data_IF_916248609756
#
_entry.id   IF_916248609756
#
_cell.length_a   1.000
_cell.length_b   1.000
_cell.length_c   1.000
_cell.angle_alpha   90.00
_cell.angle_beta   90.00
_cell.angle_gamma   90.00
#
_symmetry.space_group_name_H-M   'P 1'
#
loop_
_entity.id
_entity.type
_entity.pdbx_description
1 polymer ?
#
# COMPACT_ATOMS: atom_id res chain seq x y z
N UNK A 1 3.64 -11.22 12.84
CA UNK A 1 2.42 -11.09 13.92
C UNK A 1 2.83 -10.65 15.36
N UNK A 2 3.63 -11.54 16.50
CA UNK A 2 4.42 -11.69 17.45
C UNK A 2 5.05 -10.24 17.63
N UNK A 3 6.31 -10.42 16.32
CA UNK A 3 6.88 -9.18 16.56
C UNK A 3 6.07 -7.45 16.23
N UNK A 4 4.77 -7.47 15.92
CA UNK A 4 3.92 -6.20 16.02
C UNK A 4 3.65 -6.04 17.02
N UNK A 5 3.13 -7.52 17.71
CA UNK A 5 1.93 -7.29 19.27
C UNK A 5 3.15 -7.20 20.57
N UNK A 6 4.65 -7.02 20.06
CA UNK A 6 5.58 -6.82 20.78
C UNK A 6 5.75 -4.80 20.85
N UNK A 7 5.68 -4.46 19.90
CA UNK A 7 5.93 -3.35 19.16
C UNK A 7 4.36 -1.86 19.49
N UNK A 8 3.62 -2.49 19.69
CA UNK A 8 2.27 -1.77 19.51
C UNK A 8 1.49 -2.12 21.00
N UNK A 9 1.28 -0.97 21.76
CA UNK A 9 0.48 -1.02 23.16
C UNK A 9 -1.36 -1.87 22.09
N UNK A 10 -2.25 -2.22 23.42
CA UNK A 10 -3.12 -2.68 23.28
C UNK A 10 -4.29 -2.17 22.47
N UNK A 11 -4.37 -0.48 22.59
CA UNK A 11 -4.98 0.44 21.92
C UNK A 11 -4.58 1.56 21.04
N UNK A 12 -3.23 1.14 21.30
CA UNK A 12 -2.35 2.18 20.10
C UNK A 12 -2.85 2.14 18.75
N UNK A 13 -3.22 3.67 18.04
CA UNK A 13 -2.88 3.14 16.31
C UNK A 13 -1.52 2.73 16.22
N UNK A 14 -1.72 2.07 15.07
CA UNK A 14 -0.65 1.44 14.22
C UNK A 14 -0.97 1.47 13.03
N UNK A 15 0.43 1.92 12.09
CA UNK A 15 0.41 1.81 10.64
C UNK A 15 1.67 0.88 10.01
N UNK A 16 1.35 -0.09 9.26
CA UNK A 16 2.77 -0.79 8.37
C UNK A 16 2.07 -0.51 7.03
N UNK A 17 3.55 0.56 6.11
CA UNK A 17 3.57 1.41 5.37
C UNK A 17 4.98 0.96 4.36
N UNK A 18 4.92 1.14 3.27
CA UNK A 18 5.87 0.44 2.11
C UNK A 18 5.52 -0.21 0.90
N UNK A 19 6.35 -0.59 0.84
CA UNK A 19 6.99 -2.13 -1.02
C UNK A 19 6.48 -3.16 -0.42
N UNK A 20 6.09 -3.68 0.20
CA UNK A 20 5.63 -5.32 0.31
C UNK A 20 6.20 -5.99 -0.72
N UNK A 21 6.63 -5.70 -2.23
CA UNK A 21 7.16 -6.67 -3.11
C UNK A 21 5.95 -7.51 -3.71
N UNK A 22 4.99 -7.73 -3.41
CA UNK A 22 3.91 -8.60 -3.33
C UNK A 22 2.78 -8.02 -2.95
N UNK A 23 1.71 -8.44 -4.09
CA UNK A 23 0.44 -8.37 -3.96
C UNK A 23 -0.20 -8.78 -3.02
N UNK A 24 -0.22 -10.04 -2.70
CA UNK A 24 -1.39 -10.46 -1.45
C UNK A 24 -0.26 -11.35 -0.20
N UNK A 25 0.69 -12.19 -0.75
CA UNK A 25 1.30 -13.20 0.11
C UNK A 25 1.52 -12.03 1.55
N UNK A 26 2.35 -11.39 1.92
CA UNK A 26 2.69 -10.53 2.73
C UNK A 26 1.42 -9.87 3.80
N UNK A 27 0.39 -9.92 3.15
CA UNK A 27 -1.06 -9.05 3.79
C UNK A 27 -1.81 -10.63 4.20
N UNK A 28 -1.74 -11.38 3.42
CA UNK A 28 -2.21 -12.66 4.35
C UNK A 28 -2.17 -12.67 5.68
N UNK A 29 -0.86 -12.88 6.50
CA UNK A 29 -1.19 -12.81 8.30
C UNK A 29 -0.94 -11.78 8.76
N UNK A 30 -1.14 -10.36 8.10
CA UNK A 30 -1.53 -9.44 9.06
C UNK A 30 -2.52 -9.21 8.68
N UNK A 31 -3.98 -9.11 7.82
CA UNK A 31 -5.21 -9.96 7.71
C UNK A 31 -5.54 -10.77 8.45
N UNK A 32 -5.09 -11.69 9.26
CA UNK A 32 -5.12 -12.82 10.20
C UNK A 32 -5.03 -12.01 11.46
N UNK A 33 -3.88 -11.05 11.67
CA UNK A 33 -4.02 -10.08 12.59
C UNK A 33 -4.58 -9.03 13.05
N UNK A 34 -5.69 -8.91 11.87
CA UNK A 34 -6.85 -8.02 12.13
C UNK A 34 -6.11 -6.48 11.79
N UNK A 35 -5.44 -6.29 10.86
CA UNK A 35 -5.15 -4.86 10.30
C UNK A 35 -5.67 -5.52 8.88
N UNK A 36 -6.40 -4.24 8.14
CA UNK A 36 -6.79 -3.75 7.56
C UNK A 36 -5.62 -3.05 6.62
N UNK A 37 -5.83 -3.05 4.69
CA UNK A 37 -5.27 -2.19 4.17
C UNK A 37 -6.46 -0.90 4.08
N UNK A 38 -5.39 0.25 3.59
CA UNK A 38 -6.38 1.36 3.23
C UNK A 38 -7.49 1.10 2.72
N UNK A 39 -7.55 0.64 1.30
CA UNK A 39 -8.07 0.19 0.25
C UNK A 39 -9.23 -0.52 0.84
N UNK A 40 -8.93 -1.81 1.38
CA UNK A 40 -9.84 -2.81 1.43
C UNK A 40 -10.83 -2.17 2.74
N UNK A 41 -10.24 -1.65 3.60
CA UNK A 41 -11.06 -0.93 4.76
C UNK A 41 -12.10 0.00 4.48
N UNK A 42 -11.95 0.80 3.04
CA UNK A 42 -12.91 1.29 2.04
C UNK A 42 -13.84 0.70 0.94
N UNK A 43 -13.44 -0.96 1.11
CA UNK A 43 -13.84 -1.62 0.20
C UNK A 43 -13.95 -0.58 -0.99
N UNK A 44 -12.62 -0.96 -1.69
CA UNK A 44 -12.20 -0.17 -2.95
C UNK A 44 -10.85 -1.57 -3.40
N UNK A 45 -11.31 -1.26 -4.75
CA UNK A 45 -10.10 -2.06 -5.57
C UNK A 45 -8.93 -1.21 -5.50
N UNK A 46 -7.56 -1.99 -5.04
CA UNK A 46 -6.37 -1.21 -4.68
C UNK A 46 -5.97 -0.68 -6.26
N UNK A 47 -5.97 0.57 -6.34
CA UNK A 47 -5.16 1.04 -7.73
C UNK A 47 -3.69 0.07 -8.00
N UNK A 48 -3.00 -0.01 -9.26
CA UNK A 48 -1.93 -0.22 -9.43
C UNK A 48 -0.60 0.86 -8.77
N UNK A 49 0.79 0.18 -8.23
CA UNK A 49 1.57 1.15 -7.57
C UNK A 49 2.90 0.65 -8.58
N UNK A 50 2.73 -0.34 -9.24
CA UNK A 50 3.93 -0.41 -10.51
C UNK A 50 3.36 -1.11 -11.96
N UNK A 51 3.98 -0.76 -13.07
CA UNK A 51 4.67 0.38 -13.11
C UNK A 51 4.53 2.25 -13.47
N UNK A 52 5.19 2.66 -12.78
CA UNK A 52 4.65 4.30 -13.16
C UNK A 52 5.34 5.07 -14.19
N UNK A 53 6.01 4.34 -15.31
CA UNK A 53 7.14 4.53 -16.42
C UNK A 53 7.05 3.27 -17.23
N UNK A 54 5.93 3.59 -18.06
CA UNK A 54 5.73 2.36 -19.02
C UNK A 54 6.47 1.88 -20.29
N UNK A 55 7.83 2.85 -20.28
CA UNK A 55 8.59 2.70 -21.20
C UNK A 55 9.89 3.14 -21.10
N UNK A 56 11.13 3.25 -20.59
CA UNK A 56 12.18 3.32 -20.47
C UNK A 56 13.39 2.31 -20.81
N UNK A 57 13.33 0.48 -20.38
CA UNK A 57 14.11 -0.01 -20.24
C UNK A 57 13.63 -1.33 -20.95
N UNK A 58 13.05 -1.09 -22.40
CA UNK A 58 12.87 -1.77 -23.66
C UNK A 58 11.99 -3.17 -23.40
N UNK A 59 10.73 -2.75 -23.59
CA UNK A 59 9.63 -3.71 -24.57
C UNK A 59 9.47 -4.91 -23.98
N UNK A 60 9.77 -5.31 -22.49
CA UNK A 60 9.14 -6.27 -22.13
C UNK A 60 9.19 -6.92 -20.87
N UNK A 61 9.54 -5.85 -19.93
CA UNK A 61 9.41 -6.16 -18.99
C UNK A 61 8.55 -5.82 -17.46
N UNK A 62 7.44 -5.43 -18.10
CA UNK A 62 6.29 -5.25 -17.35
C UNK A 62 4.88 -4.63 -18.33
N UNK A 63 4.98 -6.24 -18.85
CA UNK A 63 3.34 -5.89 -19.71
C UNK A 63 2.20 -6.13 -18.46
N UNK A 64 2.42 -6.34 -16.98
CA UNK A 64 1.65 -6.09 -15.91
C UNK A 64 1.35 -5.56 -14.77
N UNK A 65 0.43 -5.05 -14.63
CA UNK A 65 0.26 -3.98 -13.42
C UNK A 65 0.62 -4.56 -12.16
N UNK A 66 0.79 -4.05 -11.20
CA UNK A 66 1.19 -4.96 -9.57
C UNK A 66 0.55 -3.53 -8.82
N UNK A 67 0.37 -4.29 -7.94
CA UNK A 67 0.20 -3.49 -6.26
C UNK A 67 1.33 -4.22 -5.28
N UNK A 68 2.17 -3.35 -4.98
CA UNK A 68 3.33 -3.56 -4.19
C UNK A 68 3.22 -2.64 -3.07
N UNK A 69 2.56 -1.84 -3.61
CA UNK A 69 2.84 -1.09 -2.18
C UNK A 69 1.63 -0.48 -1.12
N UNK A 70 1.65 -1.05 -0.07
CA UNK A 70 0.54 -0.96 1.18
C UNK A 70 0.90 -0.01 2.14
N UNK A 71 -0.71 0.72 2.67
CA UNK A 71 -0.84 1.12 4.13
C UNK A 71 -1.68 0.37 4.62
N UNK A 72 -1.26 -0.73 5.62
CA UNK A 72 -2.36 -1.34 6.09
C UNK A 72 -2.16 -0.71 7.99
N UNK A 73 -3.24 -0.76 8.23
CA UNK A 73 -4.01 -0.71 10.20
C UNK A 73 -4.75 -1.23 10.46
N UNK A 74 -4.16 -1.31 12.42
CA UNK A 74 -5.13 -1.98 12.73
C UNK A 74 -6.10 -1.35 12.94
N UNK A 75 -7.38 -1.85 14.42
CA UNK A 75 -8.44 -0.96 14.38
C UNK A 75 -8.47 0.02 15.23
N UNK A 76 -7.25 0.45 15.64
CA UNK A 76 -7.70 2.34 16.59
C UNK A 76 -6.58 3.04 14.81
N UNK A 77 -6.67 2.76 13.93
CA UNK A 77 -6.77 3.70 13.01
C UNK A 77 -7.31 3.51 11.83
N UNK A 78 -8.88 4.29 11.67
CA UNK A 78 -9.87 4.28 10.84
C UNK A 78 -9.40 5.05 9.53
N UNK A 79 -8.98 4.29 8.36
CA UNK A 79 -9.45 5.08 7.18
C UNK A 79 -10.18 6.00 6.31
N UNK A 80 -10.26 7.26 6.18
CA UNK A 80 -10.98 8.18 5.73
C UNK A 80 -11.21 8.32 3.89
N UNK A 81 -9.86 8.04 3.79
CA UNK A 81 -9.82 8.14 1.75
C UNK A 81 -8.45 7.02 1.91
N UNK A 82 -8.37 6.29 0.56
CA UNK A 82 -7.17 6.30 -0.22
C UNK A 82 -6.96 6.51 -1.67
N UNK A 83 -5.78 6.93 -2.05
CA UNK A 83 -5.90 7.14 -3.42
C UNK A 83 -4.45 6.31 -3.84
N UNK A 84 -3.91 6.21 -5.17
CA UNK A 84 -2.41 6.05 -5.32
C UNK A 84 -2.90 7.16 -6.94
N UNK A 85 -1.95 8.46 -6.38
CA UNK A 85 -1.52 9.35 -7.23
C UNK A 85 -0.98 9.13 -8.53
N UNK A 86 -0.98 9.31 -9.27
CA UNK A 86 -0.08 9.76 -10.63
C UNK A 86 0.61 10.33 -10.79
N UNK A 87 1.41 11.33 -10.12
CA UNK A 87 1.99 12.68 -10.43
C UNK A 87 3.41 12.74 -10.91
N UNK A 88 3.75 13.25 -12.05
CA UNK A 88 4.79 13.52 -12.75
C UNK A 88 5.24 15.09 -13.05
N UNK A 89 6.46 15.19 -12.87
CA UNK A 89 7.12 16.61 -13.22
C UNK A 89 7.24 16.48 -14.94
N UNK A 90 6.53 17.30 -15.81
CA UNK A 90 6.41 17.02 -17.08
C UNK A 90 6.02 15.64 -17.60
N UNK A 91 6.83 14.67 -17.66
CA UNK A 91 6.57 13.29 -18.42
C UNK A 91 7.46 11.89 -17.80
N UNK A 92 7.96 12.79 -16.52
CA UNK A 92 8.96 12.21 -15.81
C UNK A 92 7.91 11.75 -14.83
N UNK A 93 7.70 10.15 -14.17
CA UNK A 93 7.54 10.20 -12.60
C UNK A 93 8.56 10.13 -11.55
N UNK A 94 7.72 10.92 -10.37
CA UNK A 94 9.27 10.59 -9.73
C UNK A 94 10.13 9.18 -9.25
N UNK A 95 9.83 8.33 -9.26
CA UNK A 95 9.56 6.78 -9.14
C UNK A 95 9.43 5.79 -10.05
N UNK A 96 9.85 4.89 -10.39
CA UNK A 96 9.13 3.80 -11.02
C UNK A 96 7.93 2.93 -10.18
N UNK A 97 7.43 3.70 -9.15
CA UNK A 97 6.36 3.07 -8.12
C UNK A 97 5.49 4.61 -8.46
N UNK A 98 3.77 4.48 -8.49
CA UNK A 98 3.23 5.18 -7.49
C UNK A 98 2.87 4.99 -6.52
N UNK A 99 2.92 6.18 -5.88
CA UNK A 99 2.55 6.34 -4.27
C UNK A 99 1.22 6.05 -3.72
N UNK A 100 1.49 5.41 -2.95
CA UNK A 100 -0.03 4.91 -1.88
C UNK A 100 -0.09 6.37 -0.86
N UNK A 101 -1.51 7.09 -1.04
CA UNK A 101 -2.21 8.00 -0.48
C UNK A 101 -2.96 7.74 0.87
N UNK A 102 -3.11 7.92 1.98
CA UNK A 102 -4.67 7.84 2.56
C UNK A 102 -4.37 8.60 3.84
N UNK A 103 -5.85 9.26 4.14
CA UNK A 103 -5.80 10.12 5.60
C UNK A 103 -6.95 9.54 6.32
N UNK A 104 -5.82 9.17 7.80
CA UNK A 104 -6.48 8.14 8.89
C UNK A 104 -7.45 9.24 10.13
N UNK A 105 -7.82 8.55 10.69
CA UNK A 105 -8.48 9.08 11.85
C UNK A 105 -8.26 8.35 12.93
N UNK A 106 -7.62 8.77 13.99
CA UNK A 106 -7.24 8.27 15.47
C UNK A 106 -7.73 8.75 16.54
#
# INVERSE_FOLDING_TARGET
VAALSAIVSEDEPALLVGDFNDAIGPLVPLLMAGYASCFGSLRQIPPPTLPSSVDRFGGGAFASTFVLDWILANRHARAVSASSPHVRDGDVPPSDHWPVHAVYEI
#
